data_IF_431041223144
#
_entry.id   IF_431041223144
#
_cell.length_a   1.000
_cell.length_b   1.000
_cell.length_c   1.000
_cell.angle_alpha   90.00
_cell.angle_beta   90.00
_cell.angle_gamma   90.00
#
_symmetry.space_group_name_H-M   'P 1'
#
loop_
_entity.id
_entity.type
_entity.pdbx_description
1 polymer ?
#
# COMPACT_ATOMS: atom_id res chain seq x y z
N UNK A 1 6.99 15.50 2.06
CA UNK A 1 7.43 14.30 3.08
C UNK A 1 8.23 12.82 2.88
N UNK A 2 7.99 12.62 1.35
CA UNK A 2 8.71 11.72 0.41
C UNK A 2 10.64 12.33 0.83
N UNK A 3 11.02 13.18 0.64
CA UNK A 3 12.52 13.01 0.48
C UNK A 3 13.60 12.68 1.58
N UNK A 4 13.38 12.81 2.75
CA UNK A 4 13.66 12.15 4.27
C UNK A 4 13.22 10.28 4.01
N UNK A 5 12.62 10.05 3.50
CA UNK A 5 12.23 8.56 3.51
C UNK A 5 12.89 8.10 2.31
N UNK A 6 13.14 8.39 0.94
CA UNK A 6 14.00 8.22 -0.11
C UNK A 6 15.47 8.18 0.57
N UNK A 7 15.70 9.37 1.19
CA UNK A 7 17.12 9.38 1.86
C UNK A 7 17.87 7.95 2.41
N UNK A 8 16.81 8.18 3.86
CA UNK A 8 16.64 6.49 4.34
C UNK A 8 16.84 5.21 3.52
N UNK A 9 16.09 5.43 2.60
CA UNK A 9 16.02 4.12 2.03
C UNK A 9 17.23 4.00 1.07
N UNK A 10 17.96 4.70 0.44
CA UNK A 10 19.37 4.80 -0.58
C UNK A 10 20.23 4.25 0.92
N UNK A 11 20.09 4.87 2.13
CA UNK A 11 21.25 4.47 3.48
C UNK A 11 21.06 2.91 3.56
N UNK A 12 19.80 2.51 4.00
CA UNK A 12 19.83 1.21 4.61
C UNK A 12 19.56 -0.20 3.04
N UNK A 13 20.19 0.32 1.65
CA UNK A 13 20.02 -0.72 0.47
C UNK A 13 21.24 -1.49 0.58
N UNK A 14 20.57 -3.04 1.05
CA UNK A 14 21.55 -4.02 1.03
C UNK A 14 21.71 -5.15 0.37
N UNK A 15 22.61 -5.86 -0.54
CA UNK A 15 22.04 -6.79 -1.64
C UNK A 15 21.35 -7.68 -1.53
N UNK A 16 21.17 -8.04 -0.59
CA UNK A 16 20.22 -8.85 -1.13
C UNK A 16 18.38 -8.87 -0.47
N UNK A 17 17.85 -7.59 -0.75
CA UNK A 17 16.57 -7.21 -0.42
C UNK A 17 16.63 -5.82 -1.82
N UNK A 18 17.57 -6.35 -2.59
CA UNK A 18 17.37 -5.18 -4.09
C UNK A 18 15.81 -5.33 -5.07
N UNK A 19 15.19 -6.68 -5.15
CA UNK A 19 13.78 -6.28 -6.14
C UNK A 19 12.89 -5.74 -4.56
N UNK A 20 12.79 -5.35 -3.39
CA UNK A 20 11.95 -5.28 -2.78
C UNK A 20 12.53 -3.55 -2.78
N UNK A 21 13.73 -3.19 -2.47
CA UNK A 21 14.00 -1.98 -2.77
C UNK A 21 13.79 -1.01 -3.60
N UNK A 22 13.85 -1.44 -4.92
CA UNK A 22 12.92 -1.25 -6.26
C UNK A 22 12.15 -0.79 -6.28
N UNK A 23 11.42 -1.48 -5.94
CA UNK A 23 9.89 -1.18 -6.14
C UNK A 23 9.13 -0.06 -4.87
N UNK A 24 10.10 -0.18 -3.63
CA UNK A 24 9.66 0.85 -2.88
C UNK A 24 10.27 2.46 -3.49
N UNK A 25 11.16 2.43 -4.02
CA UNK A 25 12.10 3.50 -4.61
C UNK A 25 10.75 3.73 -5.70
N UNK A 26 10.45 3.43 -6.45
CA UNK A 26 9.65 3.65 -7.47
C UNK A 26 8.20 4.16 -7.14
N UNK A 27 7.33 3.26 -6.00
CA UNK A 27 6.34 3.99 -5.18
C UNK A 27 6.57 5.27 -4.64
N UNK A 28 7.39 5.37 -4.24
CA UNK A 28 8.05 6.85 -3.45
C UNK A 28 8.57 7.85 -4.48
N UNK A 29 8.83 7.25 -5.47
CA UNK A 29 9.31 8.52 -6.92
C UNK A 29 7.99 8.77 -7.42
N UNK A 30 6.92 7.42 -7.65
CA UNK A 30 5.64 7.93 -8.08
C UNK A 30 4.79 8.51 -7.28
N UNK A 31 4.56 8.39 -6.19
CA UNK A 31 4.19 9.30 -5.02
C UNK A 31 4.10 10.68 -4.83
N UNK A 32 6.00 10.63 -5.29
CA UNK A 32 5.79 12.31 -5.45
C UNK A 32 5.65 13.00 -6.46
N UNK A 33 5.47 12.33 -7.79
CA UNK A 33 5.10 12.94 -8.96
C UNK A 33 3.30 13.18 -8.96
N UNK A 34 2.87 11.90 -8.42
CA UNK A 34 1.48 12.05 -8.15
C UNK A 34 0.89 13.54 -7.27
N UNK A 35 1.87 13.76 -6.24
CA UNK A 35 1.51 14.57 -5.65
C UNK A 35 2.48 16.20 -6.21
N UNK A 36 3.10 15.93 -6.95
CA UNK A 36 3.65 16.99 -7.80
C UNK A 36 1.82 17.47 -8.91
N UNK A 37 1.48 16.95 -9.41
CA UNK A 37 0.45 16.69 -10.13
C UNK A 37 -0.62 17.20 -9.59
N UNK A 38 -0.93 16.49 -8.09
CA UNK A 38 -1.74 16.98 -7.26
C UNK A 38 -1.58 18.47 -7.28
N UNK A 39 -0.81 19.07 -6.83
CA UNK A 39 -1.08 20.51 -6.37
C UNK A 39 -0.77 21.27 -7.49
N UNK A 40 -0.34 21.24 -8.29
CA UNK A 40 -0.43 21.60 -10.07
C UNK A 40 -1.86 21.92 -10.74
N UNK A 41 -2.65 20.53 -10.37
CA UNK A 41 -4.08 20.51 -10.72
C UNK A 41 -4.97 21.70 -10.05
N UNK A 42 -4.47 21.44 -8.65
CA UNK A 42 -5.18 22.37 -7.48
C UNK A 42 -5.32 23.84 -7.55
N UNK A 43 -3.93 24.31 -7.71
CA UNK A 43 -3.16 25.59 -7.73
C UNK A 43 -3.43 26.51 -8.83
N UNK A 44 -3.75 25.30 -10.19
CA UNK A 44 -4.23 25.88 -11.29
C UNK A 44 -6.00 26.11 -11.59
N UNK A 45 -6.22 25.18 -10.69
CA UNK A 45 -7.64 25.12 -10.43
C UNK A 45 -8.33 26.10 -10.15
N UNK A 46 -7.51 26.86 -8.65
CA UNK A 46 -7.64 28.28 -7.86
C UNK A 46 -7.08 29.63 -8.19
N UNK A 47 -6.23 29.45 -9.37
CA UNK A 47 -5.76 30.52 -9.34
C UNK A 47 -6.28 30.91 -10.74
N UNK A 48 -6.57 30.31 -11.56
CA UNK A 48 -6.90 30.69 -13.36
C UNK A 48 -8.07 29.61 -13.17
N UNK A 49 -8.97 29.44 -12.87
CA UNK A 49 -10.67 28.46 -13.29
C UNK A 49 -10.96 28.12 -14.71
N UNK A 50 -10.54 29.65 -15.64
CA UNK A 50 -10.61 29.98 -16.94
C UNK A 50 -9.78 29.26 -17.98
N UNK A 51 -8.67 29.03 -17.22
CA UNK A 51 -7.52 28.13 -18.11
C UNK A 51 -7.57 26.83 -18.17
N UNK A 52 -7.82 26.42 -19.48
CA UNK A 52 -7.98 24.48 -19.97
C UNK A 52 -6.78 24.47 -19.35
N UNK A 53 -7.13 22.91 -18.22
CA UNK A 53 -5.75 21.98 -18.05
C UNK A 53 -5.52 20.79 -19.37
N UNK A 54 -4.70 20.70 -19.63
CA UNK A 54 -4.05 19.69 -20.91
C UNK A 54 -4.70 18.46 -20.77
N UNK A 55 -5.13 17.56 -21.48
CA UNK A 55 -5.91 16.78 -21.17
C UNK A 55 -5.01 15.53 -20.80
N UNK A 56 -3.35 15.49 -21.85
CA UNK A 56 -2.72 14.48 -20.68
C UNK A 56 -2.06 14.66 -19.33
N UNK A 57 -1.80 15.75 -18.99
CA UNK A 57 -1.37 15.97 -17.68
C UNK A 57 -2.42 15.02 -16.66
N UNK A 58 -4.12 15.39 -16.88
CA UNK A 58 -5.13 14.91 -16.58
C UNK A 58 -5.40 13.58 -16.60
N UNK A 59 -5.16 12.81 -18.09
CA UNK A 59 -5.35 11.66 -18.02
C UNK A 59 -3.81 11.29 -17.30
N UNK A 60 -2.96 11.45 -17.22
CA UNK A 60 -1.71 10.68 -16.54
C UNK A 60 -1.79 10.75 -15.04
N UNK A 61 -2.44 11.80 -14.45
CA UNK A 61 -2.85 12.12 -13.00
C UNK A 61 -3.33 11.06 -12.31
N UNK A 62 -4.78 10.75 -13.66
CA UNK A 62 -6.03 9.66 -12.85
C UNK A 62 -5.39 8.07 -13.15
N UNK A 63 -4.59 8.07 -14.44
CA UNK A 63 -3.68 6.44 -14.17
C UNK A 63 -2.79 6.78 -13.26
N UNK A 64 -1.69 7.27 -12.90
CA UNK A 64 -1.06 7.27 -11.22
C UNK A 64 -2.10 7.11 -10.35
N UNK A 65 -2.88 7.58 -10.06
CA UNK A 65 -3.61 7.68 -9.06
C UNK A 65 -4.34 6.76 -8.90
N UNK A 66 -4.90 5.71 -10.01
CA UNK A 66 -5.51 4.10 -9.96
C UNK A 66 -4.33 3.26 -10.11
N UNK A 67 -3.53 3.19 -10.90
CA UNK A 67 -2.15 2.26 -10.72
C UNK A 67 -1.67 2.24 -9.27
N UNK A 68 -1.50 3.12 -8.37
CA UNK A 68 -0.29 3.35 -7.65
C UNK A 68 -0.60 2.60 -6.54
N UNK A 69 -2.19 2.55 -6.13
CA UNK A 69 -2.22 0.93 -4.94
C UNK A 69 -2.21 -0.14 -5.28
N UNK A 70 -2.45 -0.66 -7.15
CA UNK A 70 -2.22 -1.70 -7.44
C UNK A 70 -1.06 -2.08 -7.28
N UNK A 71 0.28 -1.28 -7.46
CA UNK A 71 1.29 -1.52 -7.28
C UNK A 71 1.54 -1.78 -5.99
N UNK A 72 1.08 -0.77 -4.72
CA UNK A 72 1.39 -0.97 -3.70
C UNK A 72 0.97 -2.32 -3.06
N UNK A 73 -0.26 -3.28 -3.47
CA UNK A 73 -0.93 -3.94 -3.25
C UNK A 73 0.16 -5.31 -3.07
N UNK A 74 0.84 -5.28 -4.74
CA UNK A 74 1.69 -6.05 -5.19
C UNK A 74 3.17 -6.18 -4.37
N UNK A 75 3.54 -4.84 -4.20
CA UNK A 75 4.92 -4.61 -3.03
C UNK A 75 4.44 -5.74 -1.61
N UNK A 76 3.08 -5.61 -1.17
CA UNK A 76 2.38 -6.14 -0.35
C UNK A 76 2.68 -7.57 -0.30
N UNK A 77 2.56 -8.30 -1.59
CA UNK A 77 2.02 -9.80 -1.63
C UNK A 77 3.96 -9.85 -1.62
N UNK A 78 4.53 -8.98 -2.23
CA UNK A 78 6.18 -9.47 -2.27
C UNK A 78 6.39 -9.69 -0.84
N UNK A 79 5.89 -9.15 -0.08
CA UNK A 79 6.30 -9.33 1.56
C UNK A 79 5.65 -10.53 2.56
N UNK A 80 4.51 -10.70 1.72
CA UNK A 80 3.96 -11.92 2.17
C UNK A 80 4.67 -12.92 1.48
N UNK A 81 5.42 -13.40 0.43
CA UNK A 81 5.85 -14.30 0.15
C UNK A 81 7.10 -14.75 1.06
N UNK A 82 7.59 -13.44 1.57
CA UNK A 82 8.88 -13.08 1.77
C UNK A 82 8.37 -14.26 3.83
N UNK A 83 7.12 -14.00 4.51
CA UNK A 83 7.04 -14.76 5.74
C UNK A 83 5.86 -15.99 5.57
N UNK A 84 5.70 -16.09 3.97
CA UNK A 84 5.15 -17.92 4.17
C UNK A 84 5.44 -18.50 2.49
N UNK A 85 6.98 -18.66 3.32
CA UNK A 85 7.96 -19.07 2.30
C UNK A 85 7.33 -20.34 1.38
N UNK A 86 7.00 -20.11 0.45
CA UNK A 86 6.16 -20.89 -0.40
C UNK A 86 6.24 -22.55 -0.03
N UNK A 87 7.76 -22.73 -0.49
CA UNK A 87 8.51 -24.04 -0.42
C UNK A 87 8.02 -24.83 0.95
N UNK A 88 7.93 -24.28 2.42
CA UNK A 88 7.11 -25.05 3.40
C UNK A 88 5.80 -25.39 3.57
N UNK A 89 5.09 -23.99 2.90
CA UNK A 89 3.11 -24.41 2.51
C UNK A 89 2.71 -25.08 1.83
N UNK A 90 1.53 -26.06 1.95
CA UNK A 90 0.72 -26.94 1.35
C UNK A 90 0.53 -25.92 0.69
N UNK A 91 0.13 -26.85 -1.19
CA UNK A 91 -0.57 -25.81 -2.16
C UNK A 91 -1.66 -25.18 -1.92
N UNK A 92 -2.53 -26.11 -1.00
CA UNK A 92 -4.25 -25.39 -1.04
C UNK A 92 -3.87 -24.27 0.26
N UNK A 93 -3.08 -23.87 1.06
CA UNK A 93 -2.75 -22.26 1.66
C UNK A 93 -2.45 -21.71 0.98
N UNK A 94 -1.58 -22.52 0.25
CA UNK A 94 -0.76 -20.90 -0.60
C UNK A 94 -2.04 -20.64 -1.76
N UNK A 95 -3.10 -21.86 -2.44
CA UNK A 95 -4.07 -20.96 -3.46
C UNK A 95 -4.91 -20.19 -2.15
N UNK A 96 -5.34 -20.84 -1.21
CA UNK A 96 -5.66 -19.75 -0.35
C UNK A 96 -5.22 -18.58 0.10
N UNK A 97 -3.89 -18.25 0.30
CA UNK A 97 -3.38 -16.95 1.09
C UNK A 97 -3.12 -16.14 -0.37
N UNK A 98 -2.60 -16.46 -1.12
CA UNK A 98 -2.27 -15.84 -2.25
C UNK A 98 -3.57 -15.41 -3.51
N UNK A 99 -4.56 -16.76 -3.98
CA UNK A 99 -5.19 -16.68 -4.88
C UNK A 99 -6.58 -15.56 -4.85
N UNK A 100 -7.07 -14.93 -3.98
CA UNK A 100 -7.68 -13.80 -3.79
C UNK A 100 -7.07 -12.76 -3.75
N UNK A 101 -5.79 -11.96 -3.49
CA UNK A 101 -5.00 -11.27 -3.77
C UNK A 101 -4.78 -10.80 -5.46
N UNK A 102 -4.33 -12.14 -5.98
CA UNK A 102 -4.07 -12.03 -7.24
C UNK A 102 -5.27 -11.74 -8.08
N UNK A 103 -6.57 -12.77 -7.53
CA UNK A 103 -8.04 -12.06 -8.52
C UNK A 103 -8.43 -10.94 -8.19
N UNK A 104 -8.25 -10.58 -7.08
CA UNK A 104 -8.68 -8.72 -7.04
C UNK A 104 -7.64 -7.97 -8.46
N UNK A 105 -6.29 -8.62 -8.06
CA UNK A 105 -5.82 -7.33 -9.39
C UNK A 105 -6.32 -7.68 -10.54
N UNK A 106 -6.67 -9.38 -11.04
CA UNK A 106 -6.51 -9.63 -12.52
C UNK A 106 -8.25 -8.92 -12.70
N UNK A 107 -8.91 -8.54 -11.65
CA UNK A 107 -9.85 -8.30 -11.89
C UNK A 107 -10.15 -6.01 -11.92
N UNK A 108 -8.96 -6.00 -11.15
CA UNK A 108 -9.08 -4.18 -10.97
C UNK A 108 -8.54 -3.68 -12.04
N UNK A 109 -7.57 -4.41 -12.69
CA UNK A 109 -6.42 -3.54 -14.36
C UNK A 109 -7.36 -3.89 -15.52
N UNK A 110 -8.35 -4.52 -15.90
CA UNK A 110 -9.56 -4.22 -16.66
C UNK A 110 -10.61 -2.88 -16.32
N UNK A 111 -10.52 -3.44 -15.05
CA UNK A 111 -11.85 -2.17 -14.72
C UNK A 111 -11.32 -0.60 -14.66
N UNK A 112 -9.79 -0.56 -14.17
CA UNK A 112 -9.16 0.67 -14.44
C UNK A 112 -8.81 1.15 -15.97
N UNK A 113 -8.65 0.23 -16.56
CA UNK A 113 -8.82 0.16 -18.11
C UNK A 113 -10.34 1.35 -18.60
N UNK A 114 -11.19 0.53 -18.45
CA UNK A 114 -12.74 0.73 -18.83
C UNK A 114 -12.64 2.01 -18.32
N UNK A 115 -12.14 2.28 -17.14
CA UNK A 115 -12.78 3.66 -16.16
C UNK A 115 -11.46 4.44 -17.36
N UNK A 116 -10.56 4.83 -17.50
CA UNK A 116 -9.60 5.25 -18.06
C UNK A 116 -10.18 5.89 -19.52
N UNK A 117 -10.67 4.86 -20.29
CA UNK A 117 -11.39 5.25 -21.66
C UNK A 117 -12.37 5.89 -21.47
N UNK A 118 -13.47 5.19 -20.46
CA UNK A 118 -14.78 6.73 -20.29
C UNK A 118 -14.19 7.52 -19.78
N UNK A 119 -13.58 8.10 -19.07
CA UNK A 119 -12.74 8.93 -18.68
C UNK A 119 -12.07 10.08 -19.38
N UNK A 120 -11.40 9.45 -20.49
CA UNK A 120 -11.06 10.59 -21.85
C UNK A 120 -11.74 10.74 -23.06
N UNK A 121 -12.99 9.83 -22.60
CA UNK A 121 -14.11 10.27 -23.80
C UNK A 121 -15.11 11.06 -23.31
N UNK A 122 -15.56 11.18 -22.15
CA UNK A 122 -16.43 12.09 -21.32
C UNK A 122 -15.90 13.34 -20.56
N UNK A 123 -14.68 13.19 -20.20
CA UNK A 123 -14.08 13.69 -18.64
C UNK A 123 -12.88 14.68 -19.28
N UNK A 124 -12.16 14.16 -20.08
CA UNK A 124 -10.68 14.61 -20.54
C UNK A 124 -10.84 15.89 -21.15
N UNK A 125 -12.01 17.05 -21.25
CA UNK A 125 -12.00 18.38 -22.16
C UNK A 125 -12.25 19.05 -20.92
N UNK A 126 -13.02 19.21 -19.85
CA UNK A 126 -13.47 19.76 -18.67
C UNK A 126 -12.09 19.76 -17.19
N UNK A 127 -12.88 20.64 -16.17
CA UNK A 127 -12.08 21.00 -15.39
C UNK A 127 -11.98 19.42 -14.24
N UNK A 128 -10.73 18.77 -13.73
CA UNK A 128 -10.77 17.32 -13.28
C UNK A 128 -11.99 17.24 -12.32
N UNK A 129 -12.29 18.71 -11.38
CA UNK A 129 -13.12 18.26 -10.25
C UNK A 129 -15.08 18.21 -11.06
N UNK A 130 -15.35 18.86 -12.07
CA UNK A 130 -16.41 18.29 -13.05
C UNK A 130 -16.64 17.45 -13.53
N UNK A 131 -15.33 16.86 -14.03
CA UNK A 131 -15.58 15.83 -14.96
C UNK A 131 -15.62 14.33 -13.86
N UNK A 132 -15.17 14.35 -12.61
CA UNK A 132 -15.40 13.78 -11.10
C UNK A 132 -16.73 14.04 -10.81
N UNK A 133 -17.63 14.86 -10.62
CA UNK A 133 -18.78 15.32 -10.31
C UNK A 133 -19.95 14.85 -11.32
N UNK A 134 -19.10 14.95 -12.77
CA UNK A 134 -20.40 14.53 -13.62
C UNK A 134 -20.61 13.15 -14.03
N UNK A 135 -19.75 12.51 -13.83
CA UNK A 135 -19.34 10.79 -14.13
C UNK A 135 -19.44 9.65 -12.66
N UNK A 136 -19.85 10.80 -11.30
CA UNK A 136 -20.20 10.27 -9.89
C UNK A 136 -21.74 9.28 -10.25
N UNK A 137 -22.65 9.57 -10.79
CA UNK A 137 -23.89 9.42 -11.09
C UNK A 137 -24.20 8.28 -11.95
N UNK A 138 -23.57 8.17 -12.70
CA UNK A 138 -23.33 7.41 -14.38
C UNK A 138 -22.69 5.79 -13.95
N UNK A 139 -20.88 6.29 -13.39
CA UNK A 139 -20.17 5.00 -13.57
C UNK A 139 -20.03 4.29 -12.28
N UNK A 140 -20.24 2.98 -12.32
CA UNK A 140 -19.99 1.72 -11.22
C UNK A 140 -18.67 1.45 -11.35
N UNK A 141 -17.69 1.74 -12.10
CA UNK A 141 -16.17 1.60 -12.12
C UNK A 141 -15.91 1.77 -11.63
N UNK A 142 -15.56 3.08 -10.60
CA UNK A 142 -14.79 3.61 -9.10
C UNK A 142 -15.07 2.92 -8.53
N UNK A 143 -16.14 2.72 -8.19
CA UNK A 143 -17.10 1.90 -6.78
C UNK A 143 -16.14 0.65 -6.71
N UNK A 144 -16.71 0.01 -7.83
CA UNK A 144 -15.88 -1.28 -8.07
C UNK A 144 -14.59 -1.19 -7.16
N UNK A 145 -13.53 -0.64 -8.43
CA UNK A 145 -12.45 -0.20 -7.90
C UNK A 145 -11.83 -0.37 -6.46
N UNK A 146 -12.47 1.09 -5.90
CA UNK A 146 -12.45 1.28 -4.42
C UNK A 146 -13.07 0.10 -2.96
N UNK A 147 -14.06 -1.11 -4.08
CA UNK A 147 -14.34 -1.62 -3.29
C UNK A 147 -13.63 -3.08 -3.25
N UNK A 148 -12.79 -3.27 -4.11
CA UNK A 148 -11.80 -4.74 -4.28
C UNK A 148 -10.59 -4.11 -3.48
N UNK A 149 -10.42 -2.86 -3.56
CA UNK A 149 -9.04 -2.00 -2.71
C UNK A 149 -9.27 -2.22 -1.21
N UNK A 150 -10.44 -1.94 -1.02
CA UNK A 150 -11.03 -2.03 0.72
C UNK A 150 -10.77 -3.83 1.02
N UNK A 151 -11.13 -4.44 0.11
CA UNK A 151 -11.19 -6.15 0.60
C UNK A 151 -9.64 -6.56 0.27
N UNK A 152 -8.92 -6.11 -0.80
CA UNK A 152 -7.64 -6.75 -0.74
C UNK A 152 -7.06 -6.21 0.37
N UNK A 153 -6.74 -4.77 0.71
CA UNK A 153 -6.16 -4.37 2.18
C UNK A 153 -6.13 -4.98 3.16
N UNK A 154 -7.80 -5.25 3.89
CA UNK A 154 -8.18 -6.10 4.88
C UNK A 154 -7.74 -7.51 4.57
N UNK A 155 -7.93 -8.08 3.74
CA UNK A 155 -7.53 -9.22 3.57
C UNK A 155 -5.78 -9.51 4.20
N UNK A 156 -5.71 -8.75 3.37
CA UNK A 156 -3.83 -8.78 3.50
C UNK A 156 -3.54 -8.46 4.58
N UNK A 157 -4.35 -7.95 5.21
CA UNK A 157 -4.10 -7.36 7.03
C UNK A 157 -4.67 -8.53 8.10
N UNK A 158 -5.33 -9.07 7.66
CA UNK A 158 -6.17 -10.21 8.22
C UNK A 158 -5.40 -11.68 8.58
N UNK A 159 -4.74 -11.78 7.26
CA UNK A 159 -3.59 -12.66 6.83
C UNK A 159 -2.44 -12.30 7.67
N UNK A 160 -1.91 -11.66 7.55
CA UNK A 160 -0.98 -11.11 8.28
C UNK A 160 -1.16 -10.96 10.03
N UNK A 161 -2.15 -10.64 10.52
CA UNK A 161 -2.66 -10.65 11.92
C UNK A 161 -2.52 -12.09 12.68
N UNK A 162 -3.17 -13.45 11.57
CA UNK A 162 -3.24 -14.42 11.77
C UNK A 162 -1.93 -15.06 11.73
N UNK A 163 -1.31 -15.09 10.93
CA UNK A 163 -0.05 -15.52 11.01
C UNK A 163 0.91 -15.24 12.41
N UNK A 164 0.97 -13.73 12.53
CA UNK A 164 1.05 -13.55 13.62
C UNK A 164 0.99 -13.87 14.68
N UNK A 165 -0.52 -14.09 14.95
CA UNK A 165 -1.32 -14.79 16.16
C UNK A 165 -0.96 -16.00 16.18
N UNK A 166 -0.69 -17.08 15.29
CA UNK A 166 -0.15 -18.38 15.10
C UNK A 166 1.21 -18.96 15.26
N UNK A 167 1.85 -17.61 14.49
CA UNK A 167 3.11 -17.86 15.42
C UNK A 167 3.62 -17.33 16.77
N UNK A 168 2.72 -16.40 17.51
CA UNK A 168 2.75 -16.83 19.06
C UNK A 168 2.42 -18.25 19.48
N UNK A 169 1.10 -18.62 19.06
CA UNK A 169 0.72 -20.02 19.53
C UNK A 169 1.60 -21.18 20.03
N UNK A 170 2.51 -21.30 18.63
CA UNK A 170 3.31 -22.16 18.06
C UNK A 170 4.83 -22.03 18.96
N UNK A 171 5.25 -20.75 19.44
CA UNK A 171 6.07 -19.95 20.25
C UNK A 171 5.76 -20.44 21.68
N UNK A 172 4.66 -20.23 21.89
CA UNK A 172 3.73 -20.13 23.28
C UNK A 172 3.92 -22.10 23.31
N UNK A 173 3.10 -22.44 22.89
CA UNK A 173 3.55 -24.19 22.61
C UNK A 173 4.98 -24.91 22.71
N UNK A 174 5.86 -24.51 22.28
CA UNK A 174 6.91 -25.03 22.13
C UNK A 174 7.94 -24.92 23.78
N UNK A 175 7.31 -23.56 24.32
CA UNK A 175 8.02 -23.29 25.65
C UNK A 175 7.29 -23.64 26.64
N UNK A 176 5.84 -24.00 26.32
CA UNK A 176 5.02 -24.92 27.52
C UNK A 176 5.73 -26.60 27.83
N UNK A 177 6.87 -26.67 26.73
CA UNK A 177 6.97 -28.52 26.50
C UNK A 177 8.71 -28.52 26.98
N UNK A 178 9.33 -27.06 26.54
CA UNK A 178 10.80 -27.49 26.93
C UNK A 178 11.11 -26.46 28.14
N UNK A 179 10.90 -27.10 29.28
CA UNK A 179 11.74 -26.67 30.70
C UNK A 179 13.52 -26.18 30.63
N UNK A 180 13.54 -24.96 31.35
CA UNK A 180 14.90 -24.49 31.69
C UNK A 180 15.43 -24.09 30.47
N UNK A 181 16.30 -22.48 30.73
CA UNK A 181 17.39 -22.24 29.62
C UNK A 181 17.04 -21.51 28.89
N UNK A 182 16.79 -19.80 28.74
CA UNK A 182 17.50 -18.54 28.51
C UNK A 182 16.27 -18.06 28.63
N UNK A 183 16.19 -17.04 29.69
CA UNK A 183 16.34 -15.74 30.31
C UNK A 183 17.44 -14.97 28.99
N UNK A 184 16.41 -13.61 28.17
CA UNK A 184 17.12 -13.10 27.62
C UNK A 184 17.25 -13.26 26.02
N UNK A 185 16.12 -13.17 25.21
CA UNK A 185 15.93 -12.51 23.78
C UNK A 185 14.85 -12.06 23.30
N UNK A 186 13.51 -12.75 23.90
CA UNK A 186 12.60 -13.00 23.07
C UNK A 186 11.43 -11.84 23.12
N UNK A 187 11.86 -10.73 24.16
CA UNK A 187 10.63 -9.61 24.17
C UNK A 187 11.25 -8.38 23.52
N UNK A 188 12.21 -8.11 22.94
CA UNK A 188 12.43 -7.10 21.60
C UNK A 188 11.75 -7.20 20.16
N UNK A 189 11.53 -8.62 19.63
CA UNK A 189 10.79 -8.52 18.41
C UNK A 189 9.54 -8.50 18.18
N UNK A 190 8.82 -8.39 19.63
CA UNK A 190 7.26 -8.15 19.48
C UNK A 190 6.87 -6.94 19.07
N UNK A 191 7.43 -6.20 19.62
CA UNK A 191 6.89 -4.49 19.37
C UNK A 191 6.97 -4.17 17.94
N UNK A 192 8.33 -4.76 17.53
CA UNK A 192 8.89 -4.27 16.04
C UNK A 192 7.95 -5.11 15.11
N UNK A 193 7.63 -6.42 15.47
CA UNK A 193 6.79 -6.71 14.06
C UNK A 193 5.23 -5.81 14.28
N UNK A 194 5.18 -5.51 15.40
CA UNK A 194 3.46 -5.30 15.56
C UNK A 194 3.78 -3.78 14.96
N UNK A 195 4.29 -3.28 15.22
CA UNK A 195 4.41 -1.57 14.71
C UNK A 195 4.69 -1.99 13.13
N UNK A 196 5.28 -2.57 12.71
CA UNK A 196 5.25 -3.39 11.01
C UNK A 196 3.76 -3.57 10.40
N UNK A 197 3.58 -4.68 11.64
CA UNK A 197 1.85 -5.00 11.05
C UNK A 197 0.84 -3.59 11.02
N UNK A 198 0.96 -2.92 11.87
CA UNK A 198 0.15 -1.38 12.08
C UNK A 198 0.62 -0.46 11.22
N UNK A 199 1.56 -0.27 10.80
CA UNK A 199 2.01 0.49 9.59
C UNK A 199 1.71 0.25 7.98
N UNK A 200 2.10 -1.04 8.16
CA UNK A 200 1.64 -1.28 6.77
C UNK A 200 0.50 -1.77 6.42
N UNK A 201 -0.50 -2.16 7.49
CA UNK A 201 -1.75 -3.14 7.20
C UNK A 201 -3.04 -2.86 7.82
N UNK A 202 -2.89 -2.53 8.99
CA UNK A 202 -4.31 -1.82 10.05
C UNK A 202 -4.28 -0.43 9.30
N UNK A 203 -3.36 1.00 9.31
CA UNK A 203 -3.55 1.92 9.04
C UNK A 203 -4.02 2.03 7.57
N UNK A 204 -3.92 1.52 6.19
CA UNK A 204 -4.52 1.59 5.23
C UNK A 204 -5.86 0.73 4.64
N UNK A 205 -6.28 -0.19 5.89
CA UNK A 205 -7.31 -1.26 5.89
C UNK A 205 -8.30 -0.26 6.34
N UNK A 206 -7.93 0.66 7.78
CA UNK A 206 -8.87 1.38 7.85
C UNK A 206 -9.36 3.03 7.40
N UNK A 207 -8.16 3.13 6.78
CA UNK A 207 -8.41 4.73 5.66
C UNK A 207 -9.34 4.21 4.58
N UNK A 208 -8.96 3.12 3.91
CA UNK A 208 -9.84 2.45 2.48
C UNK A 208 -10.90 2.26 3.04
N UNK A 209 -11.36 1.62 4.65
CA UNK A 209 -12.78 1.52 4.86
C UNK A 209 -13.32 2.71 5.30
N UNK A 210 -12.57 4.11 5.31
CA UNK A 210 -13.16 5.19 5.72
C UNK A 210 -13.74 5.52 4.17
N UNK A 211 -12.57 5.41 3.38
CA UNK A 211 -12.86 6.00 1.81
C UNK A 211 -14.45 5.36 1.61
N UNK A 212 -14.46 4.37 2.18
CA UNK A 212 -15.52 3.34 1.21
C UNK A 212 -16.85 3.84 2.10
N UNK A 213 -16.90 4.45 3.12
CA UNK A 213 -17.83 4.72 4.19
C UNK A 213 -18.29 6.63 3.30
N UNK A 214 -17.17 7.38 2.87
CA UNK A 214 -17.45 8.08 2.33
C UNK A 214 -18.13 8.35 0.75
N UNK A 215 -17.78 7.27 0.16
CA UNK A 215 -18.24 7.03 -1.22
C UNK A 215 -19.48 6.48 -1.20
N UNK A 216 -20.55 6.08 -0.08
CA UNK A 216 -21.35 5.61 -0.23
C UNK A 216 -22.27 6.64 0.53
N UNK A 217 -21.60 7.60 1.63
CA UNK A 217 -22.51 8.73 2.18
C UNK A 217 -22.18 9.59 2.16
N UNK A 218 -20.82 10.60 1.70
CA UNK A 218 -21.19 11.86 0.85
C UNK A 218 -21.54 12.09 -0.03
N UNK A 219 -22.28 13.48 -0.15
CA UNK A 219 -22.84 13.96 -1.81
C UNK A 219 -21.47 15.19 -2.51
N UNK A 220 -20.06 14.62 -1.55
CA UNK A 220 -18.95 15.53 -1.97
C UNK A 220 -17.85 14.53 -2.88
N UNK A 221 -18.07 14.65 -4.40
CA UNK A 221 -17.03 13.89 -4.52
C UNK A 221 -15.23 14.06 -4.50
N UNK A 222 -14.84 15.53 -3.94
CA UNK A 222 -13.52 15.58 -3.37
C UNK A 222 -13.35 14.64 -2.07
N UNK A 223 -14.24 15.08 -1.10
CA UNK A 223 -13.58 14.53 -0.12
C UNK A 223 -13.42 12.93 -0.07
N UNK A 224 -13.73 11.86 -1.15
CA UNK A 224 -13.31 10.73 -0.90
C UNK A 224 -12.26 10.61 -2.30
N UNK A 225 -12.03 11.60 -3.15
CA UNK A 225 -11.08 11.48 -3.80
C UNK A 225 -9.74 11.83 -3.01
N UNK A 226 -9.77 13.29 -1.79
CA UNK A 226 -8.83 13.62 -0.76
C UNK A 226 -8.37 12.36 -0.03
N UNK A 227 -9.64 11.37 0.71
CA UNK A 227 -9.20 10.40 1.69
C UNK A 227 -8.56 8.99 0.78
N UNK A 228 -8.81 8.85 -0.41
CA UNK A 228 -7.94 7.97 -1.55
C UNK A 228 -6.89 8.52 -1.46
N UNK A 229 -6.49 9.58 -1.79
CA UNK A 229 -5.29 10.29 -1.97
C UNK A 229 -4.23 9.93 -0.56
N UNK A 230 -4.92 10.55 0.28
CA UNK A 230 -4.42 10.28 1.63
C UNK A 230 -3.76 8.69 2.09
N UNK A 231 -5.11 7.76 1.50
CA UNK A 231 -4.41 6.35 1.92
C UNK A 231 -3.82 5.91 0.68
N UNK A 232 -3.16 6.35 -0.34
CA UNK A 232 -2.12 5.97 -0.97
C UNK A 232 -1.21 6.92 -0.47
N UNK A 233 -0.58 7.64 0.17
CA UNK A 233 0.54 8.17 0.76
C UNK A 233 0.82 7.70 2.14
N UNK A 234 -0.28 7.01 2.98
CA UNK A 234 -0.07 6.00 4.21
C UNK A 234 0.29 4.44 3.94
N UNK A 235 -0.12 4.13 2.94
CA UNK A 235 0.30 2.94 2.21
C UNK A 235 1.62 2.84 1.78
N UNK A 236 2.25 4.07 1.24
CA UNK A 236 3.60 4.15 0.60
C UNK A 236 4.41 4.58 2.08
N UNK A 237 4.39 5.22 2.90
CA UNK A 237 4.78 5.58 4.30
C UNK A 237 5.09 4.35 5.26
N UNK A 238 3.92 3.83 5.37
CA UNK A 238 3.53 2.75 6.16
C UNK A 238 4.84 1.61 5.41
N UNK A 239 4.75 1.32 3.96
CA UNK A 239 5.76 -0.08 3.34
C UNK A 239 7.40 0.29 3.53
N UNK A 240 7.00 1.48 3.34
CA UNK A 240 8.54 2.14 3.73
C UNK A 240 9.38 2.04 5.17
N UNK A 241 8.62 2.75 6.29
CA UNK A 241 8.64 2.54 7.41
C UNK A 241 8.97 0.91 8.00
N UNK A 242 8.32 0.05 7.70
CA UNK A 242 8.37 -1.39 7.62
C UNK A 242 9.91 -1.83 7.23
N UNK A 243 10.00 -1.36 5.62
CA UNK A 243 11.54 -1.77 5.20
C UNK A 243 12.64 -1.73 6.25
N UNK A 244 12.79 -0.21 6.63
CA UNK A 244 13.74 0.83 7.33
C UNK A 244 13.78 0.13 8.32
N UNK A 245 12.80 -0.55 9.34
CA UNK A 245 12.58 -1.02 10.79
C UNK A 245 13.73 -2.80 10.31
N UNK A 246 12.84 -3.32 9.30
CA UNK A 246 14.03 -4.54 8.88
C UNK A 246 14.93 -4.42 8.62
N UNK A 247 15.42 -3.28 7.89
CA UNK A 247 17.14 -3.12 7.46
C UNK A 247 17.42 -2.64 8.73
N UNK A 248 17.18 -1.99 8.98
CA UNK A 248 17.87 -1.47 10.48
C UNK A 248 18.15 -2.56 11.84
N UNK A 249 17.33 -3.38 12.11
CA UNK A 249 17.23 -4.34 12.46
C UNK A 249 18.50 -5.41 12.02
N UNK A 250 18.70 -5.76 11.12
CA UNK A 250 19.87 -6.21 10.58
C UNK A 250 21.08 -5.97 10.47
N UNK A 251 21.06 -4.50 10.74
CA UNK A 251 22.44 -4.17 11.25
C UNK A 251 23.17 -3.67 11.87
N UNK A 252 22.07 -3.58 12.88
CA UNK A 252 22.54 -3.80 14.67
C UNK A 252 23.16 -5.34 14.86
N UNK A 253 21.90 -6.33 14.22
CA UNK A 253 22.89 -8.07 14.25
C UNK A 253 24.26 -7.99 13.52
N UNK A 254 24.42 -7.47 12.43
CA UNK A 254 25.90 -7.45 11.91
C UNK A 254 26.71 -6.80 12.95
N UNK A 255 26.61 -5.27 13.41
CA UNK A 255 27.36 -4.98 14.29
C UNK A 255 27.47 -5.81 15.72
N UNK A 256 26.29 -5.99 16.22
CA UNK A 256 26.99 -6.97 17.42
C UNK A 256 27.57 -8.28 17.36
N UNK A 257 27.42 -8.90 15.90
CA UNK A 257 28.50 -10.11 15.44
C UNK A 257 29.90 -9.90 15.10
N UNK A 258 29.79 -8.41 14.68
CA UNK A 258 31.17 -8.00 14.57
C UNK A 258 31.91 -7.62 15.76
N UNK A 259 31.63 -7.48 17.30
CA UNK A 259 32.50 -7.05 18.38
C UNK A 259 32.58 -8.30 19.06
N UNK A 260 31.93 -9.78 18.74
CA UNK A 260 32.17 -10.72 19.64
C UNK A 260 33.45 -11.91 18.69
N UNK A 261 34.42 -11.11 17.78
CA UNK A 261 35.50 -11.79 17.30
C UNK A 261 36.56 -10.66 17.63
#
# INVERSE_FOLDING_TARGET
MFIPLLVVLIVFSNPGMRPLFIMNLVSVLTGIVLGILNVYLEVTATLSPLTPIHAYILIGFVILLLYLPVFMDTILIFRLFAVYPPRTTSWPQRLIVFGPSILFKVIRVPNSIVFVVYWTKFGGHTSPLQAGQALRGVQPWIKIEWFFQVFDNCYASVLFLLRVHRGRVMNAWSGAMGNLDKQNSHTSKLPNLFFIALGNFVFPCLLSLVQLIFLFRNPKFLDGSYVFLTNCYVEIIGVLLATIRVAGGQWEHSLAGSKST
#
